data_IF_128992538693
#
_entry.id   IF_128992538693
#
_cell.length_a   1.000
_cell.length_b   1.000
_cell.length_c   1.000
_cell.angle_alpha   90.00
_cell.angle_beta   90.00
_cell.angle_gamma   90.00
#
_symmetry.space_group_name_H-M   'P 1'
#
loop_
_entity.id
_entity.type
_entity.pdbx_description
1 polymer ?
#
# COMPACT_ATOMS: atom_id res chain seq x y z
N UNK A 1 33.33 -47.63 21.34
CA UNK A 1 32.84 -46.41 22.14
C UNK A 1 31.46 -46.02 21.49
N UNK A 2 30.42 -45.40 22.06
CA UNK A 2 29.09 -44.78 21.15
C UNK A 2 27.99 -45.92 21.77
N UNK A 3 27.74 -46.27 22.55
CA UNK A 3 25.86 -45.89 22.72
C UNK A 3 25.00 -45.19 22.25
N UNK A 4 23.66 -45.35 21.75
CA UNK A 4 22.71 -45.30 22.29
C UNK A 4 21.19 -45.94 21.85
N UNK A 5 20.65 -46.53 22.59
CA UNK A 5 19.11 -47.05 22.62
C UNK A 5 18.43 -46.04 21.87
N UNK A 6 17.02 -45.45 21.56
CA UNK A 6 15.87 -45.37 21.99
C UNK A 6 14.76 -46.09 21.39
N UNK A 7 13.68 -46.94 21.81
CA UNK A 7 12.41 -47.05 21.65
C UNK A 7 11.79 -46.02 21.79
N UNK A 8 10.50 -45.51 21.16
CA UNK A 8 9.67 -44.59 21.09
C UNK A 8 8.38 -45.25 20.34
N UNK A 9 7.83 -45.01 21.29
CA UNK A 9 5.55 -45.42 21.15
C UNK A 9 5.63 -44.20 20.16
N UNK A 10 4.57 -44.98 19.21
CA UNK A 10 3.56 -44.50 18.48
C UNK A 10 2.46 -44.36 19.45
N UNK A 11 2.06 -42.95 19.44
CA UNK A 11 0.73 -42.45 20.08
C UNK A 11 -0.01 -41.84 19.36
N UNK A 12 -1.00 -42.21 18.16
CA UNK A 12 -1.76 -41.14 17.78
C UNK A 12 -3.11 -40.72 18.43
N UNK A 13 -2.95 -39.51 18.56
CA UNK A 13 -4.03 -38.51 19.37
C UNK A 13 -4.67 -37.83 18.54
N UNK A 14 -6.25 -37.49 17.97
CA UNK A 14 -7.16 -36.51 17.78
C UNK A 14 -6.72 -35.68 17.15
N UNK A 15 -7.17 -35.20 16.14
CA UNK A 15 -7.19 -33.94 15.32
C UNK A 15 -8.53 -33.26 15.90
N UNK A 16 -8.43 -32.27 16.68
CA UNK A 16 -9.17 -31.58 17.15
C UNK A 16 -8.91 -30.12 16.34
N UNK A 17 -10.17 -30.11 15.47
CA UNK A 17 -9.94 -28.66 14.09
C UNK A 17 -10.75 -27.51 15.28
N UNK A 18 -9.90 -26.67 15.71
CA UNK A 18 -10.29 -25.53 15.69
C UNK A 18 -10.55 -24.71 14.40
N UNK A 19 -11.57 -24.42 13.92
CA UNK A 19 -12.19 -23.77 12.68
C UNK A 19 -12.46 -22.32 13.31
N UNK A 20 -11.45 -21.81 13.90
CA UNK A 20 -11.58 -20.44 13.98
C UNK A 20 -11.49 -18.97 13.04
N UNK A 21 -12.54 -18.81 12.99
CA UNK A 21 -12.39 -18.13 11.65
C UNK A 21 -11.28 -16.91 12.14
N UNK A 22 -10.25 -16.72 10.93
CA UNK A 22 -9.62 -15.65 10.81
C UNK A 22 -10.38 -15.12 9.90
N UNK A 23 -11.10 -14.11 10.92
CA UNK A 23 -11.72 -12.58 10.22
C UNK A 23 -10.33 -11.68 9.68
N UNK A 24 -10.40 -11.50 8.24
CA UNK A 24 -9.03 -10.78 8.13
C UNK A 24 -9.78 -9.26 8.91
N UNK A 25 -8.58 -8.71 9.36
CA UNK A 25 -8.74 -7.63 9.98
C UNK A 25 -8.57 -6.44 9.08
N UNK A 26 -9.98 -6.04 8.97
CA UNK A 26 -10.41 -4.74 7.78
C UNK A 26 -9.50 -3.99 8.05
N UNK A 27 -7.92 -3.57 7.76
CA UNK A 27 -6.92 -2.56 7.76
C UNK A 27 -7.99 -1.57 8.15
N UNK A 28 -7.88 -1.07 9.23
CA UNK A 28 -8.51 0.55 9.60
C UNK A 28 -7.74 1.50 8.94
N UNK A 29 -8.40 1.67 7.45
CA UNK A 29 -7.70 2.46 6.57
C UNK A 29 -7.56 4.18 8.07
N UNK A 30 -5.99 4.79 7.54
CA UNK A 30 -6.29 6.03 8.58
C UNK A 30 -7.15 6.93 8.47
N UNK A 31 -8.02 7.12 9.25
CA UNK A 31 -8.92 9.03 9.46
C UNK A 31 -8.55 9.28 8.78
N UNK A 32 -9.02 9.84 7.46
CA UNK A 32 -8.34 10.77 6.23
C UNK A 32 -8.31 12.28 6.87
N UNK A 33 -6.86 12.59 6.95
CA UNK A 33 -6.37 13.51 7.52
C UNK A 33 -7.09 14.87 6.36
N UNK A 34 -7.44 16.48 6.62
CA UNK A 34 -7.34 17.26 5.79
C UNK A 34 -5.80 17.13 5.15
N UNK A 35 -5.93 17.79 3.06
CA UNK A 35 -5.22 17.34 2.70
C UNK A 35 -3.81 18.64 2.77
N UNK A 36 -2.90 17.90 2.44
CA UNK A 36 -1.56 18.77 2.25
C UNK A 36 -1.91 20.17 1.96
N UNK A 37 -1.04 21.35 2.02
CA UNK A 37 -1.86 22.81 1.57
C UNK A 37 -0.83 22.77 0.03
N UNK A 38 -0.08 21.84 -0.02
CA UNK A 38 0.70 21.44 -1.27
C UNK A 38 -0.01 20.70 -2.11
N UNK A 39 -1.09 19.90 -1.37
CA UNK A 39 -1.79 19.04 -2.61
C UNK A 39 -3.03 19.44 -2.65
N UNK A 40 -3.52 19.99 -3.99
CA UNK A 40 -4.34 21.08 -4.39
C UNK A 40 -5.55 20.14 -4.47
N UNK A 41 -7.16 20.78 -4.43
CA UNK A 41 -8.04 19.72 -5.06
C UNK A 41 -7.97 19.59 -6.17
N UNK A 42 -8.05 18.70 -6.85
CA UNK A 42 -8.20 18.17 -8.08
C UNK A 42 -7.13 16.84 -8.04
N UNK A 43 -5.96 17.10 -7.37
CA UNK A 43 -4.85 16.01 -7.72
C UNK A 43 -4.72 14.97 -6.77
N UNK A 44 -3.90 14.55 -7.23
CA UNK A 44 -3.53 13.01 -6.42
C UNK A 44 -1.70 13.34 -6.64
N UNK A 45 -1.79 13.78 -4.82
CA UNK A 45 -0.25 13.80 -4.54
C UNK A 45 1.00 12.84 -3.84
N UNK A 46 2.15 12.66 -4.78
CA UNK A 46 2.90 12.02 -4.33
C UNK A 46 3.74 12.59 -3.36
N UNK A 47 4.79 11.87 -2.56
CA UNK A 47 5.81 12.84 -1.08
C UNK A 47 6.89 11.92 -1.30
N UNK A 48 7.73 12.54 -1.33
CA UNK A 48 9.27 11.47 -1.17
C UNK A 48 9.18 11.14 0.61
N UNK A 49 8.69 11.32 1.37
CA UNK A 49 8.73 11.06 3.14
C UNK A 49 7.71 10.55 3.09
N UNK A 50 7.78 10.04 4.42
CA UNK A 50 6.20 9.97 5.22
C UNK A 50 5.11 10.77 5.84
N UNK A 51 4.57 10.48 6.12
CA UNK A 51 3.69 11.86 6.75
C UNK A 51 3.58 12.99 5.73
N UNK A 52 3.48 12.67 4.86
CA UNK A 52 3.31 14.05 3.16
C UNK A 52 4.30 15.11 3.46
N UNK A 53 5.56 14.85 3.71
CA UNK A 53 6.44 15.51 3.52
C UNK A 53 7.33 15.49 2.59
N UNK A 54 7.60 16.81 1.91
CA UNK A 54 8.39 16.69 0.45
C UNK A 54 7.81 16.27 -0.29
N UNK A 55 6.94 17.30 -0.95
CA UNK A 55 5.85 17.05 -2.93
C UNK A 55 6.79 16.69 -3.68
N UNK A 56 6.91 15.32 -3.96
CA UNK A 56 7.56 15.14 -5.18
C UNK A 56 7.08 15.15 -6.77
N UNK A 57 5.47 14.65 -6.82
CA UNK A 57 4.73 15.11 -8.25
C UNK A 57 3.28 15.42 -7.49
N UNK A 58 2.55 16.17 -8.33
CA UNK A 58 1.30 16.65 -8.70
C UNK A 58 0.43 15.61 -9.68
N UNK A 59 -0.61 15.00 -9.65
CA UNK A 59 -0.99 14.50 -11.18
C UNK A 59 -2.61 14.79 -10.90
N UNK A 60 -3.42 14.69 -12.20
CA UNK A 60 -4.30 15.49 -12.05
C UNK A 60 -5.53 14.52 -13.36
N UNK A 61 -4.46 14.18 -14.17
CA UNK A 61 -4.92 14.17 -15.43
C UNK A 61 -4.88 12.64 -15.67
N UNK A 62 -6.42 11.88 -16.45
CA UNK A 62 -6.61 10.69 -16.64
C UNK A 62 -5.59 9.74 -17.81
N UNK A 63 -4.31 9.84 -17.57
CA UNK A 63 -3.55 8.98 -18.34
C UNK A 63 -2.20 7.95 -17.44
N UNK A 64 -1.51 8.00 -18.27
CA UNK A 64 -0.20 7.08 -16.99
C UNK A 64 0.88 7.99 -17.27
N UNK A 65 1.35 8.20 -16.63
CA UNK A 65 2.29 9.57 -16.50
C UNK A 65 3.73 8.97 -15.09
N UNK A 66 4.82 9.08 -15.74
CA UNK A 66 5.65 8.76 -15.21
C UNK A 66 6.02 9.12 -13.36
N UNK A 67 6.27 8.67 -12.42
CA UNK A 67 6.92 9.36 -11.72
C UNK A 67 8.14 9.94 -11.66
N UNK A 68 8.82 11.27 -10.72
CA UNK A 68 9.54 11.74 -10.67
C UNK A 68 11.03 10.97 -10.32
N UNK A 69 12.45 10.60 -10.78
CA UNK A 69 13.47 10.06 -10.26
C UNK A 69 13.17 10.18 -8.27
N UNK A 70 14.11 9.40 -8.28
CA UNK A 70 14.50 9.23 -6.27
C UNK A 70 13.16 9.06 -5.44
N UNK A 71 12.31 8.12 -5.91
CA UNK A 71 11.16 7.80 -5.46
C UNK A 71 11.66 6.08 -5.97
N UNK A 72 12.82 5.78 -4.39
CA UNK A 72 13.37 4.75 -4.86
C UNK A 72 12.87 3.55 -3.24
N UNK A 73 11.73 4.20 -2.41
CA UNK A 73 11.25 3.26 -1.34
C UNK A 73 10.75 4.29 -0.07
N UNK A 74 9.75 4.00 0.43
CA UNK A 74 8.84 4.44 1.33
C UNK A 74 8.35 5.64 0.57
N UNK A 75 8.09 6.58 1.57
CA UNK A 75 6.77 7.98 0.85
C UNK A 75 5.70 7.65 1.58
N UNK A 76 4.69 8.82 0.80
CA UNK A 76 3.38 9.13 1.34
C UNK A 76 2.75 9.30 0.09
N UNK A 77 1.26 9.14 0.15
CA UNK A 77 0.82 10.13 -1.12
C UNK A 77 -0.98 10.60 -0.43
N UNK A 78 -1.62 11.26 -1.19
CA UNK A 78 -2.39 11.76 -0.94
C UNK A 78 -3.60 12.03 -2.10
N UNK A 79 -4.65 11.34 -2.14
CA UNK A 79 -5.80 11.55 -3.26
C UNK A 79 -7.02 12.58 -2.97
N UNK A 80 -6.58 13.66 -3.08
CA UNK A 80 -7.37 14.89 -2.89
C UNK A 80 -8.52 15.40 -4.61
N UNK A 81 -8.69 14.38 -5.40
CA UNK A 81 -9.07 14.59 -6.49
C UNK A 81 -11.07 14.77 -5.78
N UNK A 82 -11.77 14.31 -6.87
CA UNK A 82 -13.25 14.23 -6.76
C UNK A 82 -13.50 13.11 -6.01
N UNK A 83 -14.49 13.94 -5.47
CA UNK A 83 -15.24 12.26 -4.60
C UNK A 83 -15.36 11.10 -5.48
N UNK A 84 -14.68 9.99 -4.73
CA UNK A 84 -14.77 8.48 -5.35
C UNK A 84 -13.69 8.47 -6.65
N UNK A 85 -13.30 9.30 -6.65
CA UNK A 85 -11.90 9.08 -7.81
C UNK A 85 -11.05 8.56 -7.01
N UNK A 86 -10.29 6.91 -8.13
CA UNK A 86 -9.22 6.51 -7.48
C UNK A 86 -8.41 6.33 -8.73
N UNK A 87 -6.84 6.49 -8.15
CA UNK A 87 -5.49 6.54 -8.97
C UNK A 87 -4.96 5.31 -8.85
N UNK A 88 -4.15 5.22 -9.52
CA UNK A 88 -3.80 3.75 -9.96
C UNK A 88 -1.96 3.76 -10.41
N UNK A 89 -2.06 2.96 -9.59
CA UNK A 89 -0.20 2.61 -9.31
C UNK A 89 0.44 2.13 -10.64
N UNK A 90 1.24 2.39 -11.01
CA UNK A 90 2.03 1.23 -11.93
C UNK A 90 3.11 0.86 -11.55
N UNK A 91 3.15 -0.76 -12.00
CA UNK A 91 5.38 -1.29 -12.01
C UNK A 91 6.03 -0.58 -13.49
N UNK A 92 6.92 -1.06 -13.37
CA UNK A 92 7.76 -0.64 -14.77
C UNK A 92 7.22 -0.75 -15.72
N UNK A 93 6.17 -2.39 -16.09
CA UNK A 93 5.95 -3.02 -16.98
C UNK A 93 4.57 -2.09 -17.39
N UNK A 94 4.12 -1.36 -16.59
CA UNK A 94 3.06 -0.21 -16.36
C UNK A 94 1.43 -1.73 -16.57
N UNK A 95 2.07 -2.48 -15.60
CA UNK A 95 0.68 -3.19 -14.87
C UNK A 95 0.47 -2.03 -13.17
N UNK A 96 -0.50 -2.48 -13.34
CA UNK A 96 -1.20 -1.89 -11.75
C UNK A 96 -0.86 -2.93 -11.17
N UNK A 97 -0.35 -2.37 -9.86
CA UNK A 97 0.07 -2.79 -8.58
C UNK A 97 -0.55 -2.36 -7.47
N UNK A 98 -1.16 -1.31 -7.72
CA UNK A 98 -2.33 -0.53 -6.54
C UNK A 98 -3.12 0.54 -7.16
N UNK A 99 -4.32 0.38 -6.53
CA UNK A 99 -5.29 1.43 -6.58
C UNK A 99 -6.10 1.96 -5.74
N UNK A 100 -6.09 3.35 -4.92
CA UNK A 100 -6.17 3.87 -4.00
C UNK A 100 -7.71 3.44 -3.94
N UNK A 101 -7.93 3.76 -2.27
CA UNK A 101 -9.35 3.79 -2.20
C UNK A 101 -9.90 5.18 -2.78
N UNK A 102 -11.39 5.72 -3.04
CA UNK A 102 -11.96 6.70 -3.69
C UNK A 102 -11.95 7.98 -2.87
N UNK A 103 -11.44 9.02 -3.72
CA UNK A 103 -11.27 10.50 -2.78
C UNK A 103 -12.42 10.87 -1.87
N UNK A 104 -12.16 11.53 -1.04
CA UNK A 104 -10.83 11.54 -0.47
C UNK A 104 -9.65 10.56 0.35
N UNK A 105 -8.55 10.21 0.02
CA UNK A 105 -7.92 9.33 0.92
C UNK A 105 -6.20 9.08 1.09
N UNK A 106 -6.13 8.66 1.46
CA UNK A 106 -4.50 8.86 1.51
C UNK A 106 -3.76 7.78 2.18
N UNK A 107 -2.39 7.83 2.21
CA UNK A 107 -1.34 6.95 3.00
C UNK A 107 -0.43 7.14 3.58
N UNK A 108 -0.17 7.66 4.96
CA UNK A 108 1.17 8.28 5.18
C UNK A 108 2.38 7.46 5.09
N UNK A 109 2.60 6.70 4.99
CA UNK A 109 3.66 5.49 5.16
C UNK A 109 3.23 4.44 4.20
N UNK A 110 3.29 5.08 2.43
CA UNK A 110 3.04 4.78 1.40
C UNK A 110 4.61 3.93 1.02
N UNK A 111 4.76 3.16 0.09
CA UNK A 111 6.00 2.88 -0.70
C UNK A 111 6.14 2.95 -2.17
N UNK A 112 6.86 3.70 -2.57
CA UNK A 112 7.15 4.51 -4.12
C UNK A 112 8.12 3.22 -4.98
N UNK A 113 8.58 2.29 -3.84
CA UNK A 113 10.10 1.95 -4.85
C UNK A 113 9.09 0.87 -5.91
N UNK A 114 8.16 0.07 -5.56
CA UNK A 114 7.82 -0.67 -6.69
C UNK A 114 6.90 0.30 -7.75
N UNK A 115 6.24 1.75 -7.38
CA UNK A 115 5.79 2.06 -8.62
C UNK A 115 6.91 3.00 -9.46
N UNK A 116 6.08 2.59 -10.36
CA UNK A 116 6.95 3.42 -11.90
C UNK A 116 6.63 4.88 -12.47
N UNK A 117 4.66 4.56 -12.37
CA UNK A 117 3.74 5.34 -13.22
C UNK A 117 2.45 5.62 -12.09
N UNK A 118 1.90 6.43 -12.34
CA UNK A 118 0.53 7.10 -12.04
C UNK A 118 -0.48 7.13 -13.13
N UNK A 119 -0.90 6.53 -13.00
CA UNK A 119 -2.62 6.91 -13.63
C UNK A 119 -3.29 7.92 -12.30
N UNK A 120 -3.72 9.43 -12.46
CA UNK A 120 -4.83 9.55 -11.30
C UNK A 120 -6.15 9.36 -11.55
N UNK A 121 -6.63 8.24 -12.67
CA UNK A 121 -8.05 7.61 -12.99
C UNK A 121 -7.26 6.23 -12.80
#
# INVERSE_FOLDING_TARGET
MRTSHKVGLATAAAMLGLAGMLAPAATAQPRVTAAPSDCPKYYFCGYKKANFKELAFKFKDCYVQEIPDGLNSGGSWYNNQSAGTQARMLDKNKRVIYTTPGAPSSDPSGDWGPVWYVDAC
#
